data_IF_152061221763
#
_entry.id   IF_152061221763
#
_cell.length_a   1.000
_cell.length_b   1.000
_cell.length_c   1.000
_cell.angle_alpha   90.00
_cell.angle_beta   90.00
_cell.angle_gamma   90.00
#
_symmetry.space_group_name_H-M   'P 1'
#
loop_
_entity.id
_entity.type
_entity.pdbx_description
1 polymer ?
#
# COMPACT_ATOMS: atom_id res chain seq x y z
N UNK A 1 1.51 18.28 -7.94
CA UNK A 1 0.57 17.16 -7.10
C UNK A 1 -0.73 16.91 -6.70
N UNK A 2 -1.25 17.77 -6.21
CA UNK A 2 -2.28 17.95 -5.94
C UNK A 2 -3.55 17.87 -6.89
N UNK A 3 -3.21 18.53 -8.29
CA UNK A 3 -3.81 18.53 -9.35
C UNK A 3 -3.98 17.05 -9.51
N UNK A 4 -3.05 16.37 -9.91
CA UNK A 4 -2.74 14.73 -10.12
C UNK A 4 -3.66 14.43 -9.14
N UNK A 5 -3.17 14.18 -7.52
CA UNK A 5 -4.43 13.22 -6.88
C UNK A 5 -5.85 13.46 -7.42
N UNK A 6 -6.43 14.81 -7.57
CA UNK A 6 -8.04 15.28 -7.82
C UNK A 6 -8.42 14.51 -8.63
N UNK A 7 -7.27 14.56 -9.91
CA UNK A 7 -7.72 13.54 -11.15
C UNK A 7 -8.36 12.43 -10.58
N UNK A 8 -7.49 11.44 -9.58
CA UNK A 8 -7.91 10.11 -9.56
C UNK A 8 -9.04 9.73 -8.29
N UNK A 9 -9.57 10.97 -8.08
CA UNK A 9 -10.58 10.64 -7.13
C UNK A 9 -12.03 10.43 -7.74
N UNK A 10 -12.67 9.45 -7.52
CA UNK A 10 -13.73 9.53 -7.71
C UNK A 10 -15.05 10.16 -6.97
N UNK A 11 -16.37 9.98 -7.41
CA UNK A 11 -17.25 10.60 -5.87
C UNK A 11 -17.27 9.48 -5.23
N UNK A 12 -18.19 10.34 -4.03
CA UNK A 12 -17.66 10.41 -2.57
C UNK A 12 -16.41 10.04 -1.81
N UNK A 13 -15.14 10.62 -2.11
CA UNK A 13 -14.20 10.36 -1.79
C UNK A 13 -14.11 12.15 -0.79
N UNK A 14 -14.07 11.90 0.68
CA UNK A 14 -13.89 12.71 1.26
C UNK A 14 -12.40 13.40 1.41
N UNK A 15 -12.63 14.55 2.34
CA UNK A 15 -11.15 15.08 2.27
C UNK A 15 -10.82 14.47 3.96
N UNK A 16 -11.85 14.08 4.93
CA UNK A 16 -11.57 13.36 5.90
C UNK A 16 -10.69 12.14 5.76
N UNK A 17 -11.81 11.35 4.30
CA UNK A 17 -10.47 9.83 4.39
C UNK A 17 -9.62 10.13 3.64
N UNK A 18 -9.08 11.07 2.89
CA UNK A 18 -7.87 11.68 2.54
C UNK A 18 -6.71 11.49 3.45
N UNK A 19 -6.86 12.39 4.67
CA UNK A 19 -6.48 12.96 5.45
C UNK A 19 -6.07 11.85 6.40
N UNK A 20 -7.15 10.71 6.69
CA UNK A 20 -6.93 9.96 7.60
C UNK A 20 -6.21 8.75 6.67
N UNK A 21 -6.03 8.75 5.24
CA UNK A 21 -5.02 7.78 4.39
C UNK A 21 -3.55 8.25 4.55
N UNK A 22 -3.10 9.60 4.42
CA UNK A 22 -1.82 10.15 4.16
C UNK A 22 -1.49 10.10 5.71
N UNK A 23 -2.25 10.19 6.69
CA UNK A 23 -1.50 9.80 8.36
C UNK A 23 -1.28 9.11 8.89
N UNK A 24 -1.74 7.72 8.24
CA UNK A 24 -1.70 6.27 8.79
C UNK A 24 -0.33 5.80 8.36
N UNK A 25 -0.49 4.97 9.62
CA UNK A 25 1.01 4.38 9.37
C UNK A 25 1.33 3.62 8.58
N UNK A 26 0.34 2.81 7.96
CA UNK A 26 0.39 1.58 6.75
C UNK A 26 0.21 2.67 5.64
N UNK A 27 0.45 3.55 5.03
CA UNK A 27 0.51 4.00 3.57
C UNK A 27 1.59 4.92 3.67
N UNK A 28 2.52 4.75 3.08
CA UNK A 28 3.59 5.86 2.28
C UNK A 28 3.45 6.25 1.15
N UNK A 29 3.73 7.52 0.92
CA UNK A 29 3.72 8.33 -0.18
C UNK A 29 5.26 8.45 -0.61
N UNK A 30 5.61 9.08 -2.40
CA UNK A 30 7.22 8.67 -2.37
C UNK A 30 7.82 9.09 -1.84
N UNK A 31 8.00 9.76 -1.04
CA UNK A 31 9.15 10.17 -0.29
C UNK A 31 9.31 8.77 1.33
N UNK A 32 8.24 8.60 1.23
CA UNK A 32 8.49 8.09 2.83
C UNK A 32 8.38 6.51 2.76
N UNK A 33 8.20 5.76 1.42
CA UNK A 33 8.09 4.68 0.47
C UNK A 33 9.76 4.23 0.49
N UNK A 34 10.84 5.00 0.07
CA UNK A 34 12.10 5.06 0.42
C UNK A 34 12.70 4.37 1.81
N UNK A 35 12.52 5.56 2.89
CA UNK A 35 12.81 4.53 4.28
C UNK A 35 12.19 3.49 4.78
N UNK A 36 10.89 3.35 4.42
CA UNK A 36 10.35 1.80 4.90
C UNK A 36 10.84 0.67 4.06
N UNK A 37 10.95 1.41 2.90
CA UNK A 37 12.50 -0.13 1.98
C UNK A 37 13.22 -0.30 2.41
N UNK A 38 14.21 0.98 2.91
CA UNK A 38 15.45 0.41 3.66
C UNK A 38 15.50 0.03 5.05
N UNK A 39 14.01 0.37 6.01
CA UNK A 39 14.14 -0.25 7.13
C UNK A 39 14.33 -1.58 7.46
N UNK A 40 14.82 -1.65 8.39
CA UNK A 40 15.13 -3.63 8.69
C UNK A 40 14.12 -4.42 9.16
N UNK A 41 12.57 -3.83 9.54
CA UNK A 41 11.42 -4.53 9.77
C UNK A 41 11.11 -4.74 7.99
N UNK A 42 11.17 -4.27 7.17
CA UNK A 42 10.94 -4.83 5.55
C UNK A 42 12.50 -5.52 5.18
N UNK A 43 13.15 -5.10 5.64
CA UNK A 43 14.59 -5.94 5.24
C UNK A 43 14.56 -7.56 5.22
N UNK A 44 14.03 -7.42 7.01
CA UNK A 44 13.93 -8.92 7.51
C UNK A 44 13.08 -9.79 7.38
N UNK A 45 12.05 -9.26 6.99
CA UNK A 45 10.89 -10.11 6.77
C UNK A 45 10.35 -10.52 5.36
N UNK A 46 10.48 -11.77 5.23
CA UNK A 46 9.59 -12.45 4.19
C UNK A 46 8.02 -11.26 3.03
N UNK A 47 8.33 -10.74 2.33
CA UNK A 47 7.42 -9.81 1.65
C UNK A 47 6.69 -10.25 0.23
N UNK A 48 6.06 -9.57 0.05
CA UNK A 48 4.84 -10.25 -1.27
C UNK A 48 4.57 -8.69 -1.68
N UNK A 49 4.00 -8.96 -2.90
CA UNK A 49 4.00 -7.08 -3.88
C UNK A 49 2.84 -7.68 -4.20
N UNK A 50 1.28 -6.79 -4.30
CA UNK A 50 0.63 -6.72 -5.47
C UNK A 50 0.72 -5.30 -6.01
N UNK A 51 -0.36 -5.32 -7.86
CA UNK A 51 -0.21 -3.99 -7.92
C UNK A 51 -1.13 -4.58 -8.43
N UNK A 52 -1.49 -3.49 -8.33
CA UNK A 52 -3.49 -2.60 -8.70
C UNK A 52 -4.39 -3.95 -8.12
N UNK A 53 -4.45 -3.64 -6.73
CA UNK A 53 -5.17 -4.74 -5.73
C UNK A 53 -6.48 -4.33 -5.65
N UNK A 54 -7.16 -3.78 -6.83
CA UNK A 54 -8.74 -3.87 -6.82
C UNK A 54 -9.06 -3.33 -5.49
N UNK A 55 -10.05 -4.31 -5.14
CA UNK A 55 -10.86 -4.08 -3.70
C UNK A 55 -10.11 -4.51 -3.02
N UNK A 56 -8.92 -5.36 -2.76
CA UNK A 56 -8.31 -5.60 -1.96
C UNK A 56 -9.03 -7.35 -1.17
N UNK A 57 -9.50 -8.10 -2.06
CA UNK A 57 -9.96 -9.53 -1.30
C UNK A 57 -8.85 -10.37 -0.97
N UNK A 58 -8.39 -10.33 -2.32
CA UNK A 58 -6.76 -11.43 -2.30
C UNK A 58 -5.99 -11.35 -1.25
N UNK A 59 -5.87 -9.42 -1.61
CA UNK A 59 -4.89 -9.39 -0.53
C UNK A 59 -4.94 -9.52 0.88
N UNK A 60 -6.06 -8.96 1.11
CA UNK A 60 -6.38 -9.53 2.54
C UNK A 60 -6.38 -10.97 3.11
N UNK A 61 -7.14 -11.76 1.90
CA UNK A 61 -6.73 -12.99 2.70
C UNK A 61 -5.39 -13.82 2.55
N UNK A 62 -4.83 -13.12 1.49
CA UNK A 62 -3.33 -13.45 1.81
C UNK A 62 -2.58 -13.40 3.57
N UNK A 63 -2.84 -11.90 3.41
CA UNK A 63 -1.74 -11.21 4.63
C UNK A 63 -2.70 -12.52 6.28
N UNK A 64 -3.98 -12.83 6.05
CA UNK A 64 -4.69 -13.33 7.47
C UNK A 64 -4.15 -14.70 7.38
N UNK A 65 -3.41 -15.52 6.32
CA UNK A 65 -2.98 -16.73 5.88
C UNK A 65 -1.14 -16.62 6.18
N UNK A 66 -0.89 -15.63 5.80
CA UNK A 66 0.50 -15.45 6.29
C UNK A 66 0.82 -14.36 6.83
N UNK A 67 0.86 -14.29 8.43
CA UNK A 67 0.52 -13.44 9.14
C UNK A 67 2.33 -12.81 9.70
N UNK A 68 2.85 -13.47 9.01
CA UNK A 68 4.39 -13.09 9.70
C UNK A 68 5.36 -12.41 8.28
N UNK A 69 4.24 -11.96 6.76
CA UNK A 69 4.89 -11.78 5.86
C UNK A 69 4.00 -10.38 5.69
N UNK A 70 5.08 -9.68 4.95
CA UNK A 70 4.62 -8.56 4.32
C UNK A 70 4.09 -8.64 3.19
N UNK A 71 2.73 -7.68 3.06
CA UNK A 71 2.09 -7.36 2.31
C UNK A 71 2.30 -5.93 1.55
N UNK A 72 3.21 -6.13 0.53
CA UNK A 72 3.14 -4.29 -0.27
C UNK A 72 2.03 -4.18 -1.02
N UNK A 73 1.14 -3.31 -0.86
CA UNK A 73 0.10 -3.21 -1.94
C UNK A 73 0.63 -1.82 -2.56
N UNK A 74 0.21 -1.33 -4.32
CA UNK A 74 0.41 -0.70 -5.03
C UNK A 74 -0.12 -0.19 -5.86
N UNK A 75 -0.94 0.96 -5.89
CA UNK A 75 -2.24 1.42 -6.95
C UNK A 75 -1.62 2.75 -7.05
N UNK A 76 -1.96 3.53 -8.11
CA UNK A 76 -1.60 5.06 -7.90
C UNK A 76 -2.86 5.73 -7.88
N UNK A 77 -4.25 4.80 -7.47
CA UNK A 77 -5.23 5.33 -7.28
C UNK A 77 -5.69 5.61 -6.09
N UNK A 78 -5.50 6.62 -5.47
CA UNK A 78 -5.91 7.25 -3.96
C UNK A 78 -7.39 6.73 -3.51
N UNK A 79 -8.19 6.31 -4.65
CA UNK A 79 -9.85 6.14 -3.69
C UNK A 79 -9.40 4.26 -3.21
N UNK A 80 -8.76 3.45 -4.45
CA UNK A 80 -8.67 2.15 -3.62
C UNK A 80 -8.23 1.98 -2.60
N UNK A 81 -6.82 2.72 -2.27
CA UNK A 81 -6.47 2.88 -0.82
C UNK A 81 -6.69 2.93 0.22
N UNK A 82 -8.13 4.59 -0.27
CA UNK A 82 -8.77 4.70 0.83
C UNK A 82 -9.46 3.17 1.31
N UNK A 83 -10.48 2.88 0.41
CA UNK A 83 -10.75 1.79 0.69
C UNK A 83 -10.26 0.52 1.08
N UNK A 84 -8.98 0.26 0.94
CA UNK A 84 -8.39 -0.79 1.54
C UNK A 84 -7.49 -0.71 2.91
N UNK A 85 -7.17 0.69 3.12
CA UNK A 85 -7.15 1.32 4.63
C UNK A 85 -8.07 0.88 5.62
N UNK A 86 -9.17 0.93 5.39
CA UNK A 86 -10.55 0.78 6.38
C UNK A 86 -10.63 0.06 6.46
N UNK A 87 -11.04 -1.29 5.27
CA UNK A 87 -11.16 -2.78 5.50
C UNK A 87 -9.70 -3.12 6.91
N UNK A 88 -8.76 -2.57 6.34
CA UNK A 88 -7.32 -2.80 7.13
C UNK A 88 -7.51 -2.69 8.82
N UNK A 89 -7.87 -1.38 9.21
CA UNK A 89 -8.44 -0.88 10.24
C UNK A 89 -9.29 -1.93 10.78
N UNK A 90 -10.44 -1.75 10.10
CA UNK A 90 -11.89 -2.62 10.54
C UNK A 90 -11.27 -3.92 10.83
N UNK A 91 -10.83 -4.40 10.23
CA UNK A 91 -10.24 -5.77 10.20
C UNK A 91 -8.79 -6.29 11.16
N UNK A 92 -8.68 -5.29 11.60
CA UNK A 92 -7.42 -4.91 12.60
C UNK A 92 -5.71 -6.20 12.07
N UNK A 93 -5.88 -4.94 10.72
CA UNK A 93 -4.49 -5.85 9.82
C UNK A 93 -3.67 -5.30 10.08
N UNK A 94 -1.93 -6.00 10.43
CA UNK A 94 -0.64 -5.37 10.96
C UNK A 94 0.23 -5.52 9.84
N UNK A 95 -0.14 -6.11 8.28
CA UNK A 95 1.02 -6.57 7.94
C UNK A 95 0.59 -6.19 6.65
N UNK A 96 0.57 -5.27 6.13
CA UNK A 96 -0.56 -4.69 4.68
C UNK A 96 0.18 -3.48 4.79
N UNK A 97 0.78 -2.76 3.91
CA UNK A 97 1.44 -1.64 3.54
C UNK A 97 1.06 -1.04 2.29
N UNK A 98 0.59 0.50 2.22
CA UNK A 98 0.17 0.50 0.85
C UNK A 98 0.72 1.86 0.14
N UNK A 99 1.15 2.22 -0.86
CA UNK A 99 1.82 2.60 -1.48
C UNK A 99 0.88 3.29 -2.87
N UNK A 100 1.23 4.78 -2.98
CA UNK A 100 0.44 5.31 -3.95
C UNK A 100 1.39 4.93 -5.19
N UNK A 101 2.23 4.85 -5.44
CA UNK A 101 3.48 4.60 -6.73
C UNK A 101 2.78 3.88 -7.34
N UNK A 102 2.96 3.83 -9.23
CA UNK A 102 3.19 3.05 -9.89
C UNK A 102 3.85 2.24 -9.69
N UNK A 103 3.49 0.98 -10.52
CA UNK A 103 4.29 -0.04 -10.51
C UNK A 103 6.23 0.22 -10.95
N UNK A 104 6.06 1.30 -12.11
CA UNK A 104 7.30 1.07 -12.95
C UNK A 104 8.17 2.12 -11.48
N UNK A 105 7.85 2.63 -11.19
CA UNK A 105 8.28 3.80 -9.61
C UNK A 105 8.23 3.01 -9.09
N UNK A 106 7.77 2.28 -8.45
CA UNK A 106 7.95 1.28 -7.46
C UNK A 106 9.41 0.26 -7.61
N UNK A 107 9.09 -0.18 -8.60
CA UNK A 107 10.28 -0.79 -9.29
C UNK A 107 12.27 -0.46 -8.97
N UNK A 108 11.36 0.99 -9.58
CA UNK A 108 12.99 1.24 -9.77
C UNK A 108 13.43 1.23 -8.24
N UNK A 109 13.13 1.68 -7.01
CA UNK A 109 13.16 1.71 -5.63
C UNK A 109 13.81 0.19 -5.19
N UNK A 110 12.57 -0.84 -5.75
CA UNK A 110 13.14 -2.02 -5.41
C UNK A 110 13.74 -3.11 -5.75
N UNK A 111 14.45 -2.36 -6.88
CA UNK A 111 14.96 -3.87 -7.93
C UNK A 111 15.66 -4.24 -6.96
N UNK A 112 16.50 -4.07 -5.88
CA UNK A 112 17.26 -5.38 -5.22
C UNK A 112 16.11 -5.82 -3.86
N UNK A 113 15.17 -5.59 -4.10
CA UNK A 113 14.76 -6.04 -2.65
C UNK A 113 14.19 -7.61 -3.20
N UNK A 114 14.41 -8.72 -2.35
CA UNK A 114 13.40 -9.89 -2.95
C UNK A 114 11.81 -10.16 -2.62
N UNK A 115 11.23 -10.55 -3.28
CA UNK A 115 9.75 -10.52 -2.58
C UNK A 115 9.47 -12.05 -2.87
N UNK A 116 8.66 -12.64 -2.20
CA UNK A 116 8.09 -14.14 -2.17
C UNK A 116 6.95 -13.84 -3.64
N UNK A 117 6.30 -13.13 -3.48
CA UNK A 117 5.12 -13.56 -4.34
C UNK A 117 4.51 -11.70 -5.16
N UNK A 118 4.80 -11.85 -6.45
CA UNK A 118 4.12 -10.24 -7.36
C UNK A 118 2.69 -11.09 -7.84
N UNK A 119 2.07 -10.16 -7.08
CA UNK A 119 0.71 -10.73 -7.92
C UNK A 119 0.14 -9.40 -8.42
#
# INVERSE_FOLDING_TARGET
MLSFYGRRFVKGTKDSDLQNLISSPFFFNEEEINDFLKSSFFLQKKKNLEIGFGTGENLIFQSLKFKNQIFLACDPFLTGSIKLLKKIEIMNIKNIFISNLDFLSLYQKIKKSVFERIF
#
